data_IF_007875019359
#
_entry.id   IF_007875019359
#
_cell.length_a   1.000
_cell.length_b   1.000
_cell.length_c   1.000
_cell.angle_alpha   90.00
_cell.angle_beta   90.00
_cell.angle_gamma   90.00
#
_symmetry.space_group_name_H-M   'P 1'
#
loop_
_entity.id
_entity.type
_entity.pdbx_description
1 polymer ?
#
# COMPACT_ATOMS: atom_id res chain seq x y z
N UNK A 1 -10.12 -27.93 -72.16
CA UNK A 1 -9.19 -27.51 -70.92
C UNK A 1 -8.86 -26.76 -70.41
N UNK A 2 -9.57 -26.23 -69.18
CA UNK A 2 -9.59 -24.83 -68.01
C UNK A 2 -10.07 -23.68 -68.79
N UNK A 3 -11.18 -22.76 -68.49
CA UNK A 3 -11.45 -22.67 -67.09
C UNK A 3 -12.13 -21.31 -66.90
N UNK A 4 -13.58 -21.00 -66.69
CA UNK A 4 -14.36 -19.68 -66.83
C UNK A 4 -14.10 -19.10 -65.17
N UNK A 5 -13.70 -17.59 -65.71
CA UNK A 5 -13.99 -16.64 -64.32
C UNK A 5 -15.36 -16.91 -63.18
N UNK A 6 -14.91 -17.17 -61.74
CA UNK A 6 -16.13 -17.17 -60.90
C UNK A 6 -16.47 -15.56 -60.40
N UNK A 7 -17.03 -15.26 -60.45
CA UNK A 7 -17.59 -14.27 -59.77
C UNK A 7 -18.23 -14.74 -58.40
N UNK A 8 -17.56 -13.65 -58.23
CA UNK A 8 -18.20 -14.03 -56.38
C UNK A 8 -19.34 -13.51 -56.04
N UNK A 9 -20.50 -13.04 -55.98
CA UNK A 9 -21.80 -12.63 -55.11
C UNK A 9 -21.23 -12.30 -53.76
N UNK A 10 -20.61 -11.10 -53.27
CA UNK A 10 -20.37 -10.90 -51.63
C UNK A 10 -22.02 -10.79 -51.27
N UNK A 11 -22.93 -11.35 -50.75
CA UNK A 11 -24.73 -10.75 -49.93
C UNK A 11 -24.12 -10.18 -48.65
N UNK A 12 -24.09 -9.41 -48.40
CA UNK A 12 -24.26 -8.31 -47.13
C UNK A 12 -25.45 -8.73 -46.48
N UNK A 13 -25.00 -9.73 -45.12
CA UNK A 13 -25.94 -9.68 -44.24
C UNK A 13 -25.98 -8.95 -43.15
N UNK A 14 -27.01 -7.65 -43.00
CA UNK A 14 -27.15 -6.78 -41.65
C UNK A 14 -27.68 -8.07 -40.63
N UNK A 15 -26.53 -8.26 -39.56
CA UNK A 15 -27.09 -8.81 -38.60
C UNK A 15 -27.01 -7.69 -37.42
N UNK A 16 -28.65 -7.25 -37.06
CA UNK A 16 -29.08 -6.41 -36.39
C UNK A 16 -28.85 -7.43 -34.77
N UNK A 17 -27.48 -7.01 -33.98
CA UNK A 17 -26.98 -7.82 -33.11
C UNK A 17 -27.43 -6.54 -32.01
N UNK A 18 -28.61 -7.07 -31.80
CA UNK A 18 -29.17 -6.43 -29.88
C UNK A 18 -28.06 -7.30 -29.02
N UNK A 19 -26.67 -5.67 -28.61
CA UNK A 19 -26.02 -5.84 -27.81
C UNK A 19 -26.93 -5.72 -26.03
N UNK A 20 -27.38 -6.46 -25.87
CA UNK A 20 -27.67 -6.34 -24.45
C UNK A 20 -26.37 -6.90 -23.42
N UNK A 21 -25.53 -5.66 -23.31
CA UNK A 21 -24.63 -6.18 -22.56
C UNK A 21 -25.50 -6.29 -21.07
N UNK A 22 -25.75 -7.13 -20.28
CA UNK A 22 -25.48 -7.23 -19.14
C UNK A 22 -24.40 -6.39 -18.99
N UNK A 23 -24.31 -5.25 -18.62
CA UNK A 23 -23.06 -4.31 -17.74
C UNK A 23 -22.83 -4.85 -16.48
N UNK A 24 -22.24 -5.30 -15.71
CA UNK A 24 -21.87 -5.51 -14.47
C UNK A 24 -21.70 -4.40 -13.68
N UNK A 25 -22.05 -4.49 -12.33
CA UNK A 25 -22.08 -3.23 -11.70
C UNK A 25 -20.95 -2.53 -12.00
N UNK A 26 -21.22 -0.94 -11.87
CA UNK A 26 -19.40 -0.42 -11.95
C UNK A 26 -18.78 -0.84 -11.05
N UNK A 27 -17.21 -0.25 -11.26
CA UNK A 27 -16.40 -0.53 -10.14
C UNK A 27 -15.55 0.48 -10.48
N UNK A 28 -16.18 0.82 -8.82
CA UNK A 28 -15.64 2.59 -8.22
C UNK A 28 -14.20 2.04 -7.73
N UNK A 29 -13.57 0.73 -7.39
CA UNK A 29 -12.61 0.53 -6.85
C UNK A 29 -11.18 1.33 -7.34
N UNK A 30 -10.33 1.98 -5.84
CA UNK A 30 -8.61 2.25 -6.38
C UNK A 30 -8.90 3.52 -6.04
N UNK A 31 -7.79 4.42 -6.60
CA UNK A 31 -7.37 5.68 -6.27
C UNK A 31 -8.16 6.29 -7.10
N UNK A 32 -8.23 7.69 -6.34
CA UNK A 32 -9.23 8.98 -7.15
C UNK A 32 -8.14 9.99 -7.04
N UNK A 33 -7.75 10.84 -7.77
CA UNK A 33 -7.95 12.29 -7.62
C UNK A 33 -8.61 13.14 -7.48
N UNK A 34 -9.49 14.04 -6.87
CA UNK A 34 -10.61 14.45 -6.41
C UNK A 34 -10.81 15.77 -6.05
N UNK A 35 -11.64 16.92 -6.30
CA UNK A 35 -12.09 18.02 -5.60
C UNK A 35 -11.43 18.06 -4.07
N UNK A 36 -11.81 17.26 -3.35
CA UNK A 36 -11.25 17.19 -2.05
C UNK A 36 -10.09 16.57 -1.66
N UNK A 37 -9.42 16.26 -2.67
CA UNK A 37 -8.03 15.29 -2.26
C UNK A 37 -7.82 13.57 -2.60
N UNK A 38 -6.83 13.16 -2.34
CA UNK A 38 -7.25 11.48 -3.11
C UNK A 38 -8.06 10.88 -2.15
N UNK A 39 -8.91 10.27 -2.63
CA UNK A 39 -9.87 9.04 -2.45
C UNK A 39 -9.31 7.72 -2.76
N UNK A 40 -9.40 7.15 -1.42
CA UNK A 40 -9.32 5.18 -1.80
C UNK A 40 -10.30 4.88 -1.84
N UNK A 41 -11.24 3.93 -2.72
CA UNK A 41 -12.34 3.41 -2.84
C UNK A 41 -11.79 1.73 -2.62
N UNK A 42 -12.65 0.97 -1.70
CA UNK A 42 -12.81 -0.70 -1.95
C UNK A 42 -14.23 -1.22 -2.39
N UNK A 43 -14.49 -1.95 -3.00
CA UNK A 43 -15.59 -2.17 -3.75
C UNK A 43 -16.02 -4.16 -3.75
N UNK A 44 -16.82 -4.49 -2.84
CA UNK A 44 -16.76 -6.20 -2.86
C UNK A 44 -18.39 -6.18 -2.91
N UNK A 45 -18.35 -6.38 -4.60
CA UNK A 45 -19.58 -6.91 -5.32
C UNK A 45 -20.18 -5.15 -5.56
N UNK A 46 -21.50 -4.97 -4.57
CA UNK A 46 -22.39 -3.88 -4.64
C UNK A 46 -21.92 -2.58 -3.19
N UNK A 47 -21.27 -3.58 -2.42
CA UNK A 47 -20.57 -2.50 -1.21
C UNK A 47 -19.57 -1.97 -1.36
N UNK A 48 -19.22 -0.78 -1.14
CA UNK A 48 -18.22 0.50 -1.41
C UNK A 48 -17.92 0.97 0.25
N UNK A 49 -16.63 0.71 0.45
CA UNK A 49 -16.21 1.58 1.30
C UNK A 49 -15.01 2.51 1.11
N UNK A 50 -14.43 3.89 1.67
CA UNK A 50 -13.45 4.51 1.54
C UNK A 50 -12.97 5.06 2.42
N UNK A 51 -12.15 6.45 1.80
CA UNK A 51 -11.47 7.12 2.71
C UNK A 51 -10.93 8.09 2.04
N UNK A 52 -10.73 9.38 2.93
CA UNK A 52 -10.08 10.76 1.95
C UNK A 52 -9.34 11.50 3.25
N UNK A 53 -8.06 12.07 3.22
CA UNK A 53 -7.98 13.00 4.24
C UNK A 53 -8.09 14.75 4.44
N UNK A 54 -9.10 14.40 5.36
CA UNK A 54 -9.24 16.28 5.10
C UNK A 54 -9.26 16.71 6.78
N UNK A 55 -8.10 17.38 7.56
CA UNK A 55 -8.43 17.48 8.97
C UNK A 55 -8.23 16.33 9.54
N UNK A 56 -8.09 15.20 9.04
CA UNK A 56 -8.21 14.01 9.62
C UNK A 56 -8.51 12.87 8.66
N UNK A 57 -8.71 12.04 9.17
CA UNK A 57 -9.42 10.83 8.27
C UNK A 57 -10.60 10.81 8.31
N UNK A 58 -11.09 10.56 6.77
CA UNK A 58 -12.51 10.83 6.74
C UNK A 58 -12.83 9.67 6.42
N UNK A 59 -14.44 9.25 5.97
CA UNK A 59 -14.60 7.63 5.55
C UNK A 59 -16.29 8.06 4.71
N UNK A 60 -15.97 6.83 3.75
CA UNK A 60 -17.15 6.76 3.00
C UNK A 60 -17.71 5.80 2.78
N UNK A 61 -19.03 5.01 3.40
CA UNK A 61 -19.57 3.58 3.05
C UNK A 61 -20.85 4.03 2.37
N UNK A 62 -21.22 2.73 1.43
CA UNK A 62 -22.15 3.11 0.53
C UNK A 62 -22.16 1.58 -0.60
N UNK A 63 -23.44 1.98 -1.27
CA UNK A 63 -23.45 0.49 -2.10
C UNK A 63 -23.92 1.19 -3.90
N UNK A 64 -23.50 0.63 -4.57
CA UNK A 64 -23.56 0.43 -6.29
C UNK A 64 -25.51 -0.07 -6.30
N UNK A 65 -25.93 0.98 -7.11
CA UNK A 65 -27.41 1.05 -6.80
C UNK A 65 -27.70 -0.24 -8.47
N UNK A 66 -28.64 -0.22 -8.57
CA UNK A 66 -28.74 -0.85 -10.02
C UNK A 66 -28.94 0.01 -11.07
N UNK A 67 -28.72 1.37 -10.91
CA UNK A 67 -28.60 2.69 -12.19
C UNK A 67 -27.33 2.34 -12.22
N UNK A 68 -26.60 1.94 -11.22
CA UNK A 68 -24.93 2.11 -11.37
C UNK A 68 -24.38 3.50 -11.01
N UNK A 69 -25.06 4.02 -10.22
CA UNK A 69 -25.08 5.15 -9.03
C UNK A 69 -24.49 4.54 -8.01
N UNK A 70 -23.05 5.03 -7.63
CA UNK A 70 -22.79 4.82 -6.07
C UNK A 70 -23.33 5.92 -5.39
N UNK A 71 -24.59 5.31 -4.62
CA UNK A 71 -25.01 6.38 -3.30
C UNK A 71 -24.17 6.16 -2.07
N UNK A 72 -23.91 6.75 -1.15
CA UNK A 72 -22.88 6.58 0.12
C UNK A 72 -23.21 7.64 1.60
N UNK A 73 -22.64 7.53 2.23
CA UNK A 73 -22.76 8.29 3.81
C UNK A 73 -21.37 8.31 3.80
N UNK A 74 -20.82 9.70 4.68
CA UNK A 74 -19.74 10.33 4.63
C UNK A 74 -19.46 10.35 6.03
N UNK A 75 -18.57 10.65 6.50
CA UNK A 75 -18.11 11.17 7.98
C UNK A 75 -16.82 11.51 8.14
N UNK A 76 -16.56 12.74 8.82
CA UNK A 76 -15.52 13.90 9.01
C UNK A 76 -15.20 14.11 10.44
N UNK A 77 -14.37 14.57 10.89
CA UNK A 77 -14.13 14.93 12.20
C UNK A 77 -15.23 16.05 12.88
N UNK A 78 -15.81 16.74 12.06
CA UNK A 78 -16.65 18.15 12.14
C UNK A 78 -17.66 17.58 11.16
N UNK A 79 -18.34 16.78 10.45
CA UNK A 79 -19.22 16.44 9.81
C UNK A 79 -19.88 15.28 8.91
N UNK A 80 -20.73 15.22 8.99
CA UNK A 80 -21.49 13.92 8.14
C UNK A 80 -22.60 14.31 7.41
N UNK A 81 -22.54 13.16 6.41
CA UNK A 81 -23.71 13.92 4.86
C UNK A 81 -23.81 12.59 3.87
N UNK A 82 -24.39 13.03 3.19
CA UNK A 82 -24.64 12.33 1.82
C UNK A 82 -23.93 12.33 0.83
N UNK A 83 -24.30 11.54 -0.17
CA UNK A 83 -23.49 11.85 -1.52
C UNK A 83 -23.98 10.71 -2.79
N UNK A 84 -22.99 11.02 -3.98
CA UNK A 84 -23.47 9.74 -5.10
C UNK A 84 -22.60 10.52 -5.85
N UNK A 85 -21.50 9.01 -6.61
CA UNK A 85 -20.79 8.91 -7.34
C UNK A 85 -21.70 8.38 -8.94
N UNK A 86 -21.20 8.93 -10.29
CA UNK A 86 -21.56 8.23 -10.97
C UNK A 86 -20.70 8.12 -12.02
N UNK A 87 -20.11 7.13 -12.70
CA UNK A 87 -18.56 6.93 -13.46
C UNK A 87 -18.97 6.72 -14.48
N UNK A 88 -17.65 7.44 -15.33
CA UNK A 88 -17.91 7.78 -16.66
C UNK A 88 -18.04 6.59 -17.50
N UNK A 89 -18.48 6.25 -18.94
CA UNK A 89 -18.32 5.22 -19.81
C UNK A 89 -17.31 4.70 -20.11
N UNK A 90 -15.78 5.63 -19.75
CA UNK A 90 -14.37 4.87 -20.04
C UNK A 90 -13.85 4.47 -18.48
N UNK A 91 -14.82 4.37 -17.09
CA UNK A 91 -14.01 4.27 -16.17
C UNK A 91 -12.84 5.22 -15.55
N UNK A 92 -12.82 6.25 -16.64
CA UNK A 92 -11.59 6.90 -15.42
C UNK A 92 -11.91 7.87 -15.24
N UNK A 93 -12.85 8.48 -14.83
CA UNK A 93 -13.30 9.62 -14.35
C UNK A 93 -14.89 9.14 -13.28
N UNK A 94 -15.40 10.11 -12.47
CA UNK A 94 -16.58 10.10 -12.17
C UNK A 94 -16.85 11.39 -11.59
N UNK A 95 -18.26 12.23 -11.86
CA UNK A 95 -19.26 13.21 -11.10
C UNK A 95 -20.25 13.01 -10.34
N UNK A 96 -20.20 13.48 -9.59
CA UNK A 96 -21.16 13.43 -8.27
C UNK A 96 -21.11 14.62 -7.55
N UNK A 97 -21.97 14.57 -5.96
CA UNK A 97 -22.45 15.25 -5.62
C UNK A 97 -22.48 15.17 -3.80
N UNK A 98 -22.34 15.65 -3.64
CA UNK A 98 -22.23 15.86 -1.58
C UNK A 98 -23.19 16.85 -0.77
N UNK A 99 -23.71 16.04 0.26
CA UNK A 99 -24.08 17.62 1.19
C UNK A 99 -24.15 17.43 2.25
N UNK A 100 -23.88 17.99 3.52
CA UNK A 100 -24.05 17.72 4.96
C UNK A 100 -25.73 17.20 5.46
N UNK A 101 -25.25 16.43 6.69
CA UNK A 101 -26.24 16.31 7.36
C UNK A 101 -27.25 17.44 7.54
N UNK A 102 -28.89 17.72 7.38
CA UNK A 102 -29.44 18.53 7.64
C UNK A 102 -29.16 20.33 6.73
N UNK A 103 -28.13 19.73 5.48
CA UNK A 103 -28.29 21.05 4.41
C UNK A 103 -28.96 20.16 3.39
N UNK A 104 -29.99 21.67 2.77
CA UNK A 104 -30.48 21.05 1.30
C UNK A 104 -29.61 21.48 0.35
N UNK A 105 -28.39 22.22 0.24
CA UNK A 105 -27.31 22.57 -0.88
C UNK A 105 -26.88 21.16 -1.22
N UNK A 106 -26.77 20.81 -2.25
CA UNK A 106 -25.65 20.33 -2.77
C UNK A 106 -24.45 21.09 -3.74
N UNK A 107 -23.38 20.29 -3.24
CA UNK A 107 -21.68 20.45 -4.13
C UNK A 107 -21.36 20.01 -4.62
N UNK A 108 -20.70 19.86 -5.43
CA UNK A 108 -19.48 19.31 -6.84
C UNK A 108 -18.91 18.38 -6.10
N UNK A 109 -18.63 17.14 -6.47
CA UNK A 109 -17.11 16.20 -5.96
C UNK A 109 -17.04 15.43 -7.15
N UNK A 110 -16.07 16.18 -8.28
CA UNK A 110 -15.44 15.08 -9.04
C UNK A 110 -14.21 14.65 -8.85
N UNK A 111 -13.99 13.41 -9.43
CA UNK A 111 -12.91 12.78 -9.76
C UNK A 111 -12.20 12.14 -10.98
N UNK A 112 -11.23 11.76 -11.17
CA UNK A 112 -10.20 10.90 -11.84
C UNK A 112 -9.23 9.93 -11.48
N UNK A 113 -9.30 8.86 -12.15
CA UNK A 113 -8.57 7.25 -11.53
C UNK A 113 -6.91 7.99 -11.61
N UNK A 114 -6.42 8.30 -10.12
CA UNK A 114 -4.87 8.37 -9.88
C UNK A 114 -4.29 7.33 -10.77
N UNK A 115 -3.44 7.11 -11.80
CA UNK A 115 -1.78 6.21 -12.15
C UNK A 115 -2.64 5.87 -13.63
N UNK A 116 -3.01 5.71 -14.01
CA UNK A 116 -2.86 5.76 -15.44
C UNK A 116 -1.53 5.90 -16.48
N UNK A 117 -0.89 6.81 -15.64
CA UNK A 117 0.71 6.73 -15.71
C UNK A 117 1.63 6.39 -15.01
N UNK A 118 0.71 5.75 -13.68
CA UNK A 118 2.05 5.35 -12.88
C UNK A 118 1.05 3.56 -12.21
N UNK A 119 0.73 3.02 -12.86
CA UNK A 119 0.49 1.44 -12.76
C UNK A 119 1.56 0.69 -13.07
N UNK A 120 2.37 0.21 -12.33
CA UNK A 120 3.53 -0.47 -12.09
C UNK A 120 4.77 0.76 -11.07
N UNK A 121 4.18 1.59 -10.46
CA UNK A 121 5.60 2.31 -9.62
C UNK A 121 5.64 1.42 -8.53
N UNK A 122 6.87 1.64 -7.75
CA UNK A 122 7.20 1.48 -6.87
C UNK A 122 7.36 2.28 -5.77
N UNK A 123 6.70 1.74 -4.58
CA UNK A 123 7.31 3.38 -3.46
C UNK A 123 8.04 2.57 -2.27
N UNK A 124 9.09 3.00 -2.24
CA UNK A 124 9.90 2.96 -0.76
C UNK A 124 9.10 3.61 0.07
N UNK A 125 8.22 2.99 1.14
CA UNK A 125 7.91 4.13 2.21
C UNK A 125 8.70 3.71 3.74
N UNK A 126 9.64 4.49 4.02
CA UNK A 126 10.06 4.13 5.49
C UNK A 126 9.99 5.17 6.44
N UNK A 127 9.53 4.25 7.74
CA UNK A 127 8.82 4.88 8.83
C UNK A 127 9.84 4.65 9.90
N UNK A 128 10.62 5.87 10.10
CA UNK A 128 11.36 5.98 11.01
C UNK A 128 11.27 6.10 12.04
N UNK A 129 12.00 5.76 13.61
CA UNK A 129 11.83 7.01 14.85
C UNK A 129 13.62 7.16 15.11
N UNK A 130 13.28 7.86 16.21
CA UNK A 130 14.52 8.65 16.47
C UNK A 130 15.41 7.75 17.37
N UNK A 131 16.37 7.18 16.91
CA UNK A 131 17.46 6.55 17.58
C UNK A 131 18.33 7.04 18.49
N UNK A 132 18.52 8.43 18.58
CA UNK A 132 19.18 9.06 19.73
C UNK A 132 18.01 9.00 21.20
N UNK A 133 18.48 9.07 22.20
CA UNK A 133 17.84 8.96 23.58
C UNK A 133 17.81 10.62 24.05
N UNK A 134 19.36 11.36 23.78
CA UNK A 134 19.97 12.28 24.08
C UNK A 134 20.57 12.99 23.26
N UNK A 135 20.87 14.43 23.65
CA UNK A 135 21.69 15.70 22.74
C UNK A 135 23.20 15.56 22.78
N UNK A 136 23.57 14.29 23.59
CA UNK A 136 25.03 14.24 23.64
C UNK A 136 25.13 13.16 22.57
N UNK A 137 24.64 12.30 22.22
CA UNK A 137 24.57 11.34 20.89
C UNK A 137 24.71 11.62 19.67
N UNK A 138 25.32 10.73 19.16
CA UNK A 138 25.46 11.34 17.38
C UNK A 138 24.39 10.87 16.24
N UNK A 139 23.79 11.96 15.98
CA UNK A 139 23.02 11.71 14.88
C UNK A 139 23.26 10.76 13.78
N UNK A 140 21.98 9.90 13.53
CA UNK A 140 21.92 9.15 12.96
C UNK A 140 20.58 8.80 12.69
N UNK A 141 20.45 8.73 10.84
CA UNK A 141 19.11 8.36 10.25
C UNK A 141 19.41 6.94 9.48
N UNK A 142 18.77 5.89 9.64
CA UNK A 142 18.66 5.10 8.82
C UNK A 142 18.14 4.87 7.25
N UNK A 143 16.79 6.26 7.85
CA UNK A 143 16.03 6.20 6.68
C UNK A 143 16.69 7.22 5.56
N UNK A 144 17.30 7.90 6.16
CA UNK A 144 18.17 8.99 5.22
C UNK A 144 18.77 8.68 4.43
N UNK A 145 19.45 7.41 4.67
CA UNK A 145 20.56 6.79 4.12
C UNK A 145 20.36 5.52 3.13
N UNK A 146 18.93 5.22 3.18
CA UNK A 146 18.25 4.23 2.65
C UNK A 146 17.56 5.35 1.08
N UNK A 147 16.89 6.31 1.88
CA UNK A 147 16.61 7.54 0.84
C UNK A 147 17.42 7.92 0.16
N UNK A 148 18.44 8.07 0.27
CA UNK A 148 19.67 9.27 -0.54
C UNK A 148 20.03 7.89 -1.78
N UNK A 149 20.26 6.56 -1.13
CA UNK A 149 20.65 5.37 -2.05
C UNK A 149 19.55 5.08 -2.88
N UNK A 150 18.14 4.31 -2.89
CA UNK A 150 17.33 4.09 -3.48
C UNK A 150 16.37 5.51 -4.66
N UNK A 151 16.38 6.65 -4.16
CA UNK A 151 16.00 7.44 -4.88
C UNK A 151 16.53 7.93 -6.04
N UNK A 152 17.76 7.27 -6.72
CA UNK A 152 18.70 7.26 -7.85
C UNK A 152 18.08 6.31 -8.80
N UNK A 153 17.12 5.44 -8.21
CA UNK A 153 16.59 4.46 -9.15
C UNK A 153 15.33 4.45 -9.74
N UNK A 154 15.30 4.20 -11.13
CA UNK A 154 13.90 4.73 -12.31
C UNK A 154 13.15 3.96 -11.58
N UNK A 155 11.69 4.22 -11.78
CA UNK A 155 10.71 3.83 -11.57
C UNK A 155 10.56 3.22 -10.02
N UNK A 156 11.49 4.17 -9.03
CA UNK A 156 11.39 3.48 -7.36
C UNK A 156 10.79 5.30 -6.97
N UNK A 157 10.15 5.46 -5.69
CA UNK A 157 9.91 6.79 -4.93
C UNK A 157 10.13 6.31 -4.03
N UNK A 158 11.05 7.05 -2.97
CA UNK A 158 11.12 7.11 -2.19
C UNK A 158 10.54 8.03 -1.07
N UNK A 159 9.87 7.67 0.40
CA UNK A 159 9.47 8.47 1.52
C UNK A 159 10.12 8.18 2.70
N UNK A 160 10.50 8.71 3.18
CA UNK A 160 11.42 9.03 4.54
C UNK A 160 10.12 9.83 5.79
N UNK A 161 9.74 9.36 6.80
CA UNK A 161 8.88 10.31 7.98
C UNK A 161 9.68 9.73 8.91
N UNK A 162 9.57 10.58 9.89
CA UNK A 162 9.82 10.15 11.11
C UNK A 162 8.71 10.42 12.04
N UNK A 163 8.28 9.02 12.77
CA UNK A 163 7.10 8.35 13.39
C UNK A 163 7.31 8.94 14.70
N UNK A 164 6.51 9.78 15.76
CA UNK A 164 7.13 10.12 17.03
C UNK A 164 5.83 9.63 17.51
N UNK A 165 4.90 9.23 17.35
CA UNK A 165 3.46 8.16 18.01
C UNK A 165 2.51 7.88 17.42
N UNK A 166 1.49 7.17 17.77
CA UNK A 166 0.34 6.13 17.26
C UNK A 166 -0.22 6.92 16.11
N UNK A 167 -0.16 8.45 16.36
CA UNK A 167 -1.36 9.50 14.97
C UNK A 167 -0.19 10.02 14.19
N UNK A 168 1.22 9.68 14.03
CA UNK A 168 2.05 9.84 13.21
C UNK A 168 1.80 8.75 12.30
N UNK A 169 1.76 7.45 13.07
CA UNK A 169 1.73 6.05 12.49
C UNK A 169 0.49 5.50 11.50
N UNK A 170 -0.35 5.74 12.06
CA UNK A 170 -1.86 6.09 11.30
C UNK A 170 -1.92 6.96 10.22
N UNK A 171 -0.97 8.10 10.67
CA UNK A 171 -1.62 9.19 9.44
C UNK A 171 -0.53 8.87 8.24
N UNK A 172 0.54 8.70 8.30
CA UNK A 172 1.86 8.20 7.27
C UNK A 172 1.32 6.59 6.62
N UNK A 173 0.62 5.79 7.01
CA UNK A 173 0.14 4.48 6.52
C UNK A 173 -0.93 4.89 5.86
N UNK A 174 -2.39 5.97 6.24
CA UNK A 174 -2.93 6.28 5.21
C UNK A 174 -2.54 6.64 4.14
N UNK A 175 -1.53 7.87 4.28
CA UNK A 175 -0.81 8.48 3.22
C UNK A 175 -0.28 7.47 2.07
N UNK A 176 0.13 6.49 2.83
CA UNK A 176 0.62 5.02 1.84
C UNK A 176 -0.28 4.56 1.29
N UNK A 177 -1.15 4.07 1.88
CA UNK A 177 -2.31 3.53 1.13
C UNK A 177 -2.86 4.25 -0.32
N UNK A 178 -2.64 5.77 0.05
CA UNK A 178 -3.41 6.49 -0.85
C UNK A 178 -2.16 6.55 -2.44
N UNK A 179 -0.76 6.51 -2.16
CA UNK A 179 0.56 6.11 -2.72
C UNK A 179 -0.19 5.26 -4.14
N UNK A 180 -0.15 5.37 -5.75
CA UNK A 180 -0.47 4.48 -6.63
C UNK A 180 0.41 3.14 -7.10
N UNK A 181 0.34 2.20 -7.13
CA UNK A 181 1.25 1.28 -7.01
C UNK A 181 1.49 0.48 -5.78
N UNK A 182 2.81 -0.50 -6.28
CA UNK A 182 3.32 -0.83 -5.02
C UNK A 182 3.85 -0.40 -3.76
N UNK A 183 3.99 -0.47 -2.36
CA UNK A 183 4.07 0.11 -1.33
C UNK A 183 5.13 -1.19 -0.48
N UNK A 184 6.29 -0.70 -0.41
CA UNK A 184 7.19 -1.52 0.36
C UNK A 184 7.60 -0.74 1.56
N UNK A 185 6.81 -1.31 3.09
CA UNK A 185 6.73 -0.58 4.15
C UNK A 185 7.66 -1.00 5.03
N UNK A 186 9.08 0.18 5.39
CA UNK A 186 10.14 -0.41 6.40
C UNK A 186 9.68 0.50 8.21
N UNK A 187 9.48 -0.17 8.52
CA UNK A 187 9.87 0.37 9.94
C UNK A 187 11.16 0.21 10.06
N UNK A 188 11.91 1.41 10.42
CA UNK A 188 13.22 2.07 10.92
C UNK A 188 13.25 2.13 12.33
N UNK A 189 13.61 1.14 13.69
CA UNK A 189 13.35 1.54 14.94
C UNK A 189 14.15 1.32 15.81
N UNK A 190 14.31 0.99 17.10
CA UNK A 190 14.16 -0.02 17.66
C UNK A 190 12.50 -0.68 18.11
N UNK A 191 13.18 -1.92 18.90
CA UNK A 191 12.10 -2.81 19.06
C UNK A 191 12.59 -3.90 19.41
N UNK A 192 11.37 -4.72 20.47
CA UNK A 192 11.61 -5.71 21.07
C UNK A 192 10.55 -6.98 20.71
N UNK A 193 10.03 -7.87 20.92
CA UNK A 193 9.09 -9.14 20.67
C UNK A 193 7.59 -8.28 21.00
N UNK A 194 7.64 -7.19 21.91
CA UNK A 194 5.68 -7.05 21.92
C UNK A 194 5.93 -5.61 20.89
N UNK A 195 6.85 -5.29 19.99
CA UNK A 195 6.49 -4.43 19.20
C UNK A 195 7.59 -3.13 18.85
N UNK A 196 7.51 -1.78 18.19
CA UNK A 196 8.60 -1.12 17.61
C UNK A 196 8.48 0.48 18.89
N UNK A 197 9.58 0.70 19.25
CA UNK A 197 9.61 2.03 19.65
C UNK A 197 9.09 3.10 19.53
N UNK A 198 8.02 3.82 20.09
CA UNK A 198 8.17 5.01 19.83
C UNK A 198 8.13 6.31 20.84
N UNK A 199 8.71 7.72 20.60
CA UNK A 199 8.80 8.21 21.03
C UNK A 199 7.87 8.31 22.55
N UNK A 200 7.02 8.34 23.00
CA UNK A 200 5.71 8.14 23.52
C UNK A 200 5.51 6.44 24.10
N UNK A 201 5.78 5.53 23.97
CA UNK A 201 6.02 4.26 24.53
C UNK A 201 6.51 3.33 23.29
N UNK A 202 5.60 1.96 23.31
CA UNK A 202 5.71 1.16 22.25
C UNK A 202 4.68 0.98 21.06
N UNK A 203 4.32 0.73 19.53
CA UNK A 203 3.28 0.23 19.15
C UNK A 203 3.69 -1.04 18.63
N UNK A 204 2.80 -1.54 19.21
CA UNK A 204 2.43 -3.32 19.25
C UNK A 204 1.74 -4.01 18.04
N UNK A 205 1.29 -4.60 18.09
CA UNK A 205 0.75 -5.48 16.98
C UNK A 205 -0.62 -4.76 16.81
N UNK A 206 -1.56 -4.14 17.81
CA UNK A 206 -3.04 -3.75 17.54
C UNK A 206 -2.57 -2.53 16.63
N UNK A 207 -1.87 -1.32 17.20
CA UNK A 207 -1.64 -0.21 16.85
C UNK A 207 -1.21 -0.24 15.43
N UNK A 208 -0.24 -1.38 14.95
CA UNK A 208 0.87 -1.30 13.55
C UNK A 208 -0.51 -1.68 12.83
N UNK A 209 -1.76 -2.78 13.21
CA UNK A 209 -2.40 -3.47 12.68
C UNK A 209 -3.91 -2.48 11.62
N UNK A 210 -4.12 -1.68 13.45
CA UNK A 210 -4.69 -0.39 12.64
C UNK A 210 -4.25 0.47 11.74
N UNK A 211 -3.11 0.97 11.98
CA UNK A 211 -2.84 1.60 10.91
C UNK A 211 -2.76 0.95 10.03
N UNK A 212 -2.14 0.12 9.41
CA UNK A 212 -1.52 -0.17 7.75
C UNK A 212 -3.25 -1.14 7.33
N UNK A 213 -4.30 -0.65 8.70
CA UNK A 213 -5.70 -1.41 7.85
C UNK A 213 -6.07 -1.05 6.36
N UNK A 214 -5.72 0.45 5.92
CA UNK A 214 -6.16 0.88 4.39
C UNK A 214 -5.25 0.91 3.84
N UNK A 215 -4.12 0.20 3.64
CA UNK A 215 -2.98 -0.68 2.71
C UNK A 215 -3.49 -1.53 2.29
N UNK A 216 -4.64 -1.35 1.16
CA UNK A 216 -4.75 -2.23 0.56
C UNK A 216 -3.58 -2.47 -0.76
N UNK A 217 -2.22 -1.79 -1.00
CA UNK A 217 -0.87 -1.85 -2.06
C UNK A 217 0.02 -1.91 -1.61
N UNK A 218 -0.09 -2.60 0.12
CA UNK A 218 1.39 -3.55 0.12
C UNK A 218 1.69 -4.76 -0.44
N UNK A 219 3.12 -4.73 -0.71
CA UNK A 219 3.58 -5.67 -1.64
C UNK A 219 4.70 -6.68 -0.19
N UNK A 220 5.22 -5.45 0.64
CA UNK A 220 6.17 -5.61 1.51
C UNK A 220 5.82 -5.47 3.17
N UNK A 221 5.81 -5.65 4.27
CA UNK A 221 6.29 -5.01 4.95
C UNK A 221 7.43 -5.24 5.90
N UNK A 222 8.67 -4.51 6.02
CA UNK A 222 9.55 -5.06 6.89
C UNK A 222 9.77 -4.60 7.75
N UNK A 223 10.61 -5.21 9.12
CA UNK A 223 10.98 -4.98 10.25
C UNK A 223 11.98 -4.76 9.91
N UNK A 224 12.90 -3.00 10.00
CA UNK A 224 14.46 -2.55 9.96
C UNK A 224 14.68 -2.58 11.67
N UNK A 225 14.40 -3.45 12.32
CA UNK A 225 14.29 -3.40 13.54
C UNK A 225 14.66 -5.10 14.56
N UNK A 226 14.81 -4.65 15.85
CA UNK A 226 15.55 -6.01 16.36
C UNK A 226 14.28 -6.94 16.66
N UNK A 227 14.56 -8.25 17.10
CA UNK A 227 13.62 -9.27 17.61
C UNK A 227 11.84 -9.35 17.32
N UNK A 228 11.46 -8.27 16.38
CA UNK A 228 9.99 -8.34 15.76
C UNK A 228 9.41 -9.90 15.31
N UNK A 229 10.26 -10.47 14.45
CA UNK A 229 10.66 -11.56 13.91
C UNK A 229 10.23 -12.57 15.17
N UNK A 230 10.35 -12.67 16.58
CA UNK A 230 10.50 -13.72 16.99
C UNK A 230 9.12 -13.38 18.13
N UNK A 231 8.61 -12.39 18.01
CA UNK A 231 7.20 -12.15 18.95
C UNK A 231 5.88 -12.59 17.74
N UNK A 232 4.76 -12.10 18.12
CA UNK A 232 3.86 -12.46 17.93
C UNK A 232 3.05 -11.39 16.53
N UNK A 233 3.89 -10.46 16.32
CA UNK A 233 3.52 -9.14 15.80
C UNK A 233 3.40 -9.80 14.48
N UNK A 234 4.52 -10.48 13.70
CA UNK A 234 4.32 -10.91 12.03
C UNK A 234 3.04 -11.86 11.66
N UNK A 235 2.82 -12.92 12.69
CA UNK A 235 1.67 -14.10 12.69
C UNK A 235 0.43 -13.25 12.67
N UNK A 236 -0.17 -12.25 13.75
CA UNK A 236 -1.11 -10.98 13.90
C UNK A 236 -1.52 -10.14 12.85
N UNK A 237 -0.53 -9.75 12.15
CA UNK A 237 -0.71 -8.66 10.85
C UNK A 237 -1.01 -9.66 10.07
N UNK A 238 -0.12 -10.99 9.21
CA UNK A 238 -1.04 -11.73 8.37
C UNK A 238 -2.75 -12.27 8.73
N UNK A 239 -2.42 -12.90 9.61
CA UNK A 239 -3.79 -13.09 10.16
C UNK A 239 -4.80 -11.61 10.09
N UNK A 240 -4.73 -10.63 10.08
CA UNK A 240 -5.63 -9.48 10.17
C UNK A 240 -6.33 -9.22 9.26
N UNK A 241 -6.10 -9.68 7.97
CA UNK A 241 -6.90 -10.02 6.85
C UNK A 241 -6.84 -10.51 5.81
N UNK A 242 -7.52 -11.00 4.94
CA UNK A 242 -7.80 -12.25 4.23
C UNK A 242 -7.33 -11.79 2.57
N UNK A 243 -7.33 -10.99 2.50
CA UNK A 243 -6.93 -10.08 1.20
C UNK A 243 -5.65 -9.50 0.47
N UNK A 244 -4.23 -9.55 1.44
CA UNK A 244 -3.18 -9.52 1.33
C UNK A 244 -2.99 -9.56 -0.27
N UNK A 245 -2.20 -8.69 -1.20
CA UNK A 245 -1.50 -8.94 -2.21
C UNK A 245 -1.01 -10.46 -2.34
N UNK A 246 -0.71 -10.78 -3.64
CA UNK A 246 -0.44 -11.69 -4.09
C UNK A 246 1.11 -11.65 -4.03
N UNK A 247 2.10 -12.53 -3.15
CA UNK A 247 3.29 -12.42 -2.79
C UNK A 247 4.03 -11.64 -1.79
N UNK A 248 2.76 -10.80 -0.97
CA UNK A 248 2.88 -9.77 0.48
C UNK A 248 3.46 -10.98 1.22
N UNK A 249 4.89 -9.61 1.96
CA UNK A 249 5.77 -10.68 3.22
C UNK A 249 5.53 -10.03 4.15
N UNK A 250 5.83 -10.39 5.24
CA UNK A 250 6.08 -9.40 6.54
C UNK A 250 7.64 -9.99 6.35
N UNK A 251 8.41 -8.98 6.81
CA UNK A 251 9.88 -9.89 6.94
C UNK A 251 10.64 -8.78 8.48
N UNK A 252 11.73 -9.60 9.11
CA UNK A 252 12.87 -8.87 9.51
C UNK A 252 13.56 -9.89 10.69
N UNK A 253 13.56 -9.23 11.33
CA UNK A 253 15.38 -10.22 12.75
C UNK A 253 14.33 -10.66 13.54
N UNK A 254 14.77 -12.02 13.84
CA UNK A 254 14.63 -12.69 15.28
C UNK A 254 15.11 -12.53 16.66
N UNK A 255 16.79 -11.88 16.13
CA UNK A 255 17.24 -11.40 16.93
C UNK A 255 18.04 -10.13 17.27
N UNK A 256 18.41 -9.42 17.92
CA UNK A 256 19.16 -8.45 18.05
C UNK A 256 20.85 -8.19 17.09
N UNK A 257 20.73 -7.58 16.49
CA UNK A 257 21.96 -7.53 15.15
C UNK A 257 22.01 -5.86 15.23
N UNK A 258 23.65 -5.95 15.11
CA UNK A 258 24.63 -5.08 14.91
C UNK A 258 24.24 -3.80 13.86
N UNK A 259 24.91 -2.84 13.80
CA UNK A 259 24.49 -1.50 12.63
C UNK A 259 24.84 -2.22 11.39
N UNK A 260 26.90 -2.50 11.28
CA UNK A 260 26.93 -3.32 9.72
C UNK A 260 26.23 -3.96 9.15
N UNK A 261 25.89 -5.14 10.42
CA UNK A 261 25.27 -6.38 9.57
C UNK A 261 23.90 -6.03 9.45
N UNK A 262 23.20 -5.57 9.98
CA UNK A 262 21.52 -4.63 9.29
C UNK A 262 21.90 -4.04 7.98
N UNK A 263 22.81 -3.24 7.70
CA UNK A 263 22.46 -2.36 6.69
C UNK A 263 23.42 -3.18 5.34
N UNK A 264 24.31 -3.69 5.55
CA UNK A 264 24.55 -4.77 4.54
C UNK A 264 23.23 -5.56 4.36
N UNK A 265 22.36 -5.98 5.03
CA UNK A 265 21.03 -6.84 4.57
C UNK A 265 20.33 -6.33 4.09
N UNK A 266 20.23 -4.76 4.71
CA UNK A 266 19.01 -4.12 4.41
C UNK A 266 19.30 -3.37 2.22
N UNK A 267 20.23 -3.26 2.43
CA UNK A 267 20.87 -2.57 1.23
C UNK A 267 20.72 -3.65 0.08
N UNK A 268 21.68 -4.96 0.42
CA UNK A 268 21.16 -6.24 -0.46
C UNK A 268 19.75 -6.37 -1.03
N UNK A 269 18.83 -6.95 0.74
CA UNK A 269 17.57 -7.07 0.22
C UNK A 269 16.67 -6.43 -0.58
N UNK A 270 16.60 -4.97 -0.27
CA UNK A 270 15.91 -3.95 -1.07
C UNK A 270 16.27 -3.73 -1.85
N UNK A 271 17.65 -3.97 -2.53
CA UNK A 271 18.40 -3.63 -3.98
C UNK A 271 17.66 -4.56 -4.72
N UNK A 272 17.52 -6.20 -4.52
CA UNK A 272 17.13 -7.55 -4.95
C UNK A 272 15.76 -6.58 -5.03
N UNK A 273 15.26 -6.37 -4.64
CA UNK A 273 13.31 -6.05 -4.28
C UNK A 273 13.22 -4.91 -5.71
N UNK A 274 13.60 -3.89 -5.65
CA UNK A 274 13.54 -2.60 -5.79
C UNK A 274 14.50 -2.29 -7.28
N UNK A 275 15.16 -2.54 -7.56
CA UNK A 275 16.47 -2.66 -8.70
C UNK A 275 16.36 -4.06 -9.74
N UNK A 276 16.83 -4.99 -8.95
CA UNK A 276 16.90 -6.21 -9.55
C UNK A 276 15.28 -7.06 -9.86
N UNK A 277 14.42 -6.18 -9.34
CA UNK A 277 13.02 -6.69 -9.23
C UNK A 277 12.28 -8.40 -8.97
N UNK A 278 13.34 -8.57 -8.16
CA UNK A 278 12.58 -10.13 -7.36
C UNK A 278 11.97 -10.02 -6.46
N UNK A 279 10.12 -10.52 -5.88
CA UNK A 279 9.87 -10.80 -5.24
C UNK A 279 10.16 -11.00 -3.74
N UNK A 280 9.74 -10.53 -2.95
CA UNK A 280 10.09 -10.27 -1.62
C UNK A 280 10.82 -11.45 -1.33
N UNK A 281 10.02 -12.31 -1.19
CA UNK A 281 9.81 -13.90 -0.53
C UNK A 281 11.71 -13.86 -1.27
N UNK A 282 11.73 -14.22 -2.75
CA UNK A 282 12.65 -14.03 -3.26
C UNK A 282 14.25 -13.81 -3.45
N UNK A 283 13.88 -12.26 -2.85
CA UNK A 283 14.71 -11.60 -2.73
C UNK A 283 15.67 -12.07 -1.18
N UNK A 284 14.69 -12.37 -0.18
CA UNK A 284 14.91 -12.72 1.37
C UNK A 284 15.58 -14.27 1.57
N UNK A 285 15.31 -15.23 0.16
CA UNK A 285 16.07 -16.37 0.36
C UNK A 285 17.34 -15.94 -0.65
N UNK A 286 17.47 -15.46 -1.30
CA UNK A 286 18.82 -14.70 -1.83
C UNK A 286 19.77 -13.89 -1.31
N UNK A 287 19.25 -13.13 0.05
CA UNK A 287 19.97 -12.88 1.37
C UNK A 287 20.86 -13.63 1.66
N UNK A 288 19.94 -14.43 2.37
CA UNK A 288 20.23 -16.48 2.97
C UNK A 288 21.30 -16.77 2.35
N UNK A 289 21.28 -16.76 1.05
CA UNK A 289 22.51 -17.78 0.38
C UNK A 289 23.50 -16.56 0.14
N UNK A 290 23.42 -15.57 0.04
CA UNK A 290 24.76 -14.57 0.22
C UNK A 290 25.24 -14.02 1.02
N UNK A 291 24.81 -14.02 2.30
CA UNK A 291 25.27 -13.14 3.75
C UNK A 291 25.20 -14.73 4.48
N UNK A 292 26.71 -14.88 4.89
CA UNK A 292 26.29 -16.41 5.63
C UNK A 292 25.85 -16.14 7.11
N UNK A 293 25.84 -14.86 7.67
CA UNK A 293 25.19 -14.39 9.20
C UNK A 293 23.79 -14.04 8.75
N UNK A 294 23.08 -13.76 7.80
CA UNK A 294 22.09 -13.44 7.66
C UNK A 294 20.87 -14.26 8.58
N UNK A 295 21.10 -15.84 8.37
CA UNK A 295 19.95 -16.48 9.23
C UNK A 295 20.55 -16.62 10.52
N UNK A 296 19.76 -17.51 10.81
CA UNK A 296 19.85 -18.61 12.40
C UNK A 296 21.59 -18.54 12.90
N UNK A 297 22.48 -18.39 12.09
CA UNK A 297 24.02 -18.86 11.87
C UNK A 297 25.24 -17.78 12.31
N UNK A 298 25.87 -17.52 12.96
CA UNK A 298 26.71 -16.68 12.88
C UNK A 298 27.48 -17.08 11.66
N UNK A 299 28.46 -15.81 11.23
CA UNK A 299 28.98 -15.86 9.92
C UNK A 299 30.37 -15.80 10.56
N UNK A 300 31.46 -15.38 9.74
CA UNK A 300 32.98 -15.55 10.22
C UNK A 300 33.43 -14.36 10.90
N UNK A 301 32.33 -13.43 10.90
CA UNK A 301 32.88 -11.79 10.94
C UNK A 301 31.84 -11.21 12.04
N UNK A 302 30.28 -11.50 11.33
CA UNK A 302 29.51 -11.12 12.19
C UNK A 302 28.36 -12.13 13.08
N UNK A 303 27.79 -11.65 13.85
CA UNK A 303 26.83 -13.29 14.69
C UNK A 303 25.48 -13.12 14.01
N UNK A 304 24.71 -14.13 13.80
CA UNK A 304 23.61 -14.30 13.52
C UNK A 304 22.73 -13.09 13.89
N UNK A 305 21.99 -12.96 12.33
CA UNK A 305 21.06 -11.77 11.96
C UNK A 305 19.85 -12.04 12.57
N UNK A 306 19.62 -13.36 12.34
CA UNK A 306 18.11 -13.90 12.63
C UNK A 306 16.70 -13.71 12.01
N UNK A 307 17.64 -12.91 10.38
CA UNK A 307 16.58 -12.73 9.31
C UNK A 307 15.71 -13.54 8.86
N UNK A 308 14.17 -13.35 8.84
CA UNK A 308 13.53 -14.32 8.44
C UNK A 308 12.37 -13.53 7.62
N UNK A 309 11.39 -14.00 7.20
CA UNK A 309 10.10 -13.69 6.63
C UNK A 309 9.08 -14.75 6.56
N UNK A 310 7.75 -14.26 6.49
CA UNK A 310 6.38 -15.06 6.65
C UNK A 310 5.30 -14.40 5.42
N UNK A 311 4.65 -15.31 5.06
CA UNK A 311 3.63 -14.85 3.59
C UNK A 311 2.56 -15.66 4.32
N UNK A 312 0.87 -15.03 3.74
CA UNK A 312 -0.23 -15.15 4.74
C UNK A 312 -0.78 -16.90 4.80
#
# INVERSE_FOLDING_TARGET
MIRPASALLLLAALAAAGGGTGQGIPDFSGTWETTYGTLVLNQDGSSVSGFYLMGGMCTVEGSVEASGRLVFTYEEPSASGEGWFELAPDGASFSGQWRARGSSTWSGWEGYRSGSEGAGSKWLVILETEWQDRLDEQEYSFGDMLEAWFARLDGVSVRHRFVHDTDDLELFCAQAAMLPGEVFLVFSSHATEEGIALSEGTAGAREIIEAIEPCGNLAMIHFSSCLVMNGSIPRQILSSRRDWPEGFVVSGYTTSVDWAGSALLEFLYLNLILESGLPPARAAEAVLETLDYAGSSSGSCMDAAGFTWLTP
#
